data_IF_729096173046
#
_entry.id   IF_729096173046
#
_cell.length_a   1.000
_cell.length_b   1.000
_cell.length_c   1.000
_cell.angle_alpha   90.00
_cell.angle_beta   90.00
_cell.angle_gamma   90.00
#
_symmetry.space_group_name_H-M   'P 1'
#
loop_
_entity.id
_entity.type
_entity.pdbx_description
1 polymer ?
#
# COMPACT_ATOMS: atom_id res chain seq x y z
N UNK A 1 -5.06 -6.66 -8.46
CA UNK A 1 -5.34 -7.91 -8.93
C UNK A 1 -6.75 -8.59 -8.20
N UNK A 2 -7.67 -8.90 -9.15
CA UNK A 2 -8.72 -9.36 -8.96
C UNK A 2 -8.97 -10.84 -9.03
N UNK A 3 -8.18 -11.84 -9.58
CA UNK A 3 -8.00 -13.13 -9.21
C UNK A 3 -6.89 -13.46 -8.52
N UNK A 4 -6.00 -14.78 -8.45
CA UNK A 4 -4.86 -15.26 -7.77
C UNK A 4 -4.27 -15.78 -9.19
N UNK A 5 -3.08 -16.06 -9.15
CA UNK A 5 -2.00 -16.43 -10.52
C UNK A 5 -0.78 -16.54 -10.07
N UNK A 6 -0.45 -16.42 -11.68
CA UNK A 6 1.55 -16.14 -12.04
C UNK A 6 1.26 -14.04 -11.95
N UNK A 7 2.36 -13.90 -12.58
CA UNK A 7 2.83 -12.10 -12.72
C UNK A 7 1.65 -11.79 -13.65
N UNK A 8 1.07 -12.34 -14.95
CA UNK A 8 0.06 -11.93 -15.41
C UNK A 8 -1.14 -11.70 -14.78
N UNK A 9 -1.40 -11.88 -13.79
CA UNK A 9 -2.61 -11.27 -13.53
C UNK A 9 -2.62 -9.82 -12.54
N UNK A 10 -1.07 -9.44 -12.70
CA UNK A 10 -0.81 -8.13 -11.72
C UNK A 10 -1.43 -6.91 -13.49
N UNK A 11 -2.44 -6.10 -12.89
CA UNK A 11 -2.30 -4.62 -13.84
C UNK A 11 -2.17 -3.52 -13.34
N UNK A 12 -1.63 -2.83 -13.80
CA UNK A 12 -1.74 -1.39 -13.49
C UNK A 12 -3.28 -0.48 -13.82
N UNK A 13 -4.03 -0.17 -12.75
CA UNK A 13 -5.40 0.57 -12.76
C UNK A 13 -5.25 1.72 -12.02
N UNK A 14 -6.18 2.30 -13.04
CA UNK A 14 -6.11 3.53 -11.83
C UNK A 14 -7.36 3.21 -10.57
N UNK A 15 -7.46 4.21 -9.72
CA UNK A 15 -7.97 3.70 -8.52
C UNK A 15 -8.05 5.64 -8.07
N UNK A 16 -9.69 5.93 -7.50
CA UNK A 16 -9.73 6.99 -6.54
C UNK A 16 -8.70 7.58 -5.55
N UNK A 17 -8.16 8.86 -6.15
CA UNK A 17 -7.40 9.43 -4.89
C UNK A 17 -8.15 9.03 -3.37
N UNK A 18 -6.75 8.09 -2.53
CA UNK A 18 -7.54 8.30 -1.36
C UNK A 18 -7.54 9.78 0.19
N UNK A 19 -8.66 9.68 0.79
CA UNK A 19 -8.22 10.64 1.35
C UNK A 19 -7.98 10.00 2.48
N UNK A 20 -7.05 10.74 3.60
CA UNK A 20 -6.71 10.69 4.96
C UNK A 20 -8.06 11.12 5.83
N UNK A 21 -8.26 9.41 6.45
CA UNK A 21 -9.22 9.67 7.53
C UNK A 21 -9.14 10.18 8.99
N UNK A 22 -9.77 10.36 10.19
CA UNK A 22 -9.05 10.50 11.32
C UNK A 22 -7.92 9.06 11.66
N UNK A 23 -6.77 9.66 12.32
CA UNK A 23 -5.64 8.79 12.59
C UNK A 23 -4.74 8.12 11.69
N UNK A 24 -4.92 8.20 10.55
CA UNK A 24 -4.17 8.28 9.60
C UNK A 24 -3.68 9.44 8.88
N UNK A 25 -2.46 9.01 7.84
CA UNK A 25 -2.17 9.82 6.70
C UNK A 25 -1.80 9.68 5.64
N UNK A 26 -2.06 10.38 4.41
CA UNK A 26 -1.49 10.19 3.22
C UNK A 26 -0.40 10.49 2.80
N UNK A 27 0.10 9.53 2.31
CA UNK A 27 1.15 9.45 1.31
C UNK A 27 1.75 9.35 0.29
N UNK A 28 2.24 10.76 -0.46
CA UNK A 28 2.90 10.48 -1.97
C UNK A 28 3.87 9.48 -2.12
N UNK A 29 3.99 8.29 -2.78
CA UNK A 29 4.59 7.45 -2.49
C UNK A 29 5.77 7.58 -3.77
N UNK A 30 6.94 7.45 -3.05
CA UNK A 30 8.35 7.60 -4.35
C UNK A 30 8.89 6.03 -4.56
N UNK A 31 8.40 5.61 -3.15
CA UNK A 31 9.33 4.02 -3.26
C UNK A 31 8.25 3.12 -2.68
N UNK A 32 8.25 1.71 -3.32
CA UNK A 32 7.18 0.78 -3.04
C UNK A 32 8.14 -0.36 -2.75
N UNK A 33 8.22 -1.03 -1.65
CA UNK A 33 9.14 -1.92 -1.36
C UNK A 33 8.28 -3.39 -1.73
N UNK A 34 9.05 -4.22 -2.20
CA UNK A 34 8.50 -5.87 -2.66
C UNK A 34 9.46 -7.17 -1.91
N UNK A 35 9.09 -7.54 -1.26
CA UNK A 35 9.46 -8.97 -0.92
C UNK A 35 9.30 -10.27 -1.44
N UNK A 36 9.49 -11.34 -1.04
CA UNK A 36 8.84 -12.77 -1.69
C UNK A 36 7.19 -12.55 -1.32
N UNK A 37 6.45 -12.16 -0.14
CA UNK A 37 5.34 -12.44 0.16
C UNK A 37 4.32 -11.77 -0.62
N UNK A 38 4.89 -11.14 -1.12
CA UNK A 38 3.75 -10.56 -2.29
C UNK A 38 3.30 -11.36 -3.61
N UNK A 39 4.98 -12.29 -3.68
CA UNK A 39 4.55 -13.38 -5.43
C UNK A 39 4.09 -14.86 -4.22
N UNK A 40 3.65 -14.80 -3.06
CA UNK A 40 3.09 -16.11 -2.58
C UNK A 40 1.32 -15.25 -2.17
N UNK A 41 1.02 -14.40 -2.06
CA UNK A 41 0.13 -13.06 -1.84
C UNK A 41 -0.52 -13.48 -3.40
N UNK A 42 -0.21 -13.01 -4.72
CA UNK A 42 -0.66 -12.93 -5.68
C UNK A 42 -0.64 -14.40 -6.41
N UNK A 43 -0.38 -15.35 -5.69
CA UNK A 43 -0.23 -17.03 -6.27
C UNK A 43 -1.46 -17.33 -5.38
N UNK A 44 -1.91 -16.83 -4.76
CA UNK A 44 -3.09 -17.44 -3.88
C UNK A 44 -3.01 -18.25 -2.52
N UNK A 45 -0.92 -18.28 -2.30
CA UNK A 45 -0.06 -19.14 -0.85
C UNK A 45 0.26 -18.21 -0.06
N UNK A 46 -0.11 -17.28 0.23
CA UNK A 46 -0.46 -16.28 1.34
C UNK A 46 -0.06 -17.24 3.14
N UNK A 47 0.56 -16.33 3.77
CA UNK A 47 0.61 -17.42 5.17
C UNK A 47 -0.35 -16.48 6.05
N UNK A 48 -1.78 -15.79 5.55
CA UNK A 48 -2.44 -15.34 6.35
C UNK A 48 -3.56 -15.38 4.90
N UNK A 49 -4.89 -15.24 5.56
CA UNK A 49 -6.09 -15.32 5.01
C UNK A 49 -6.35 -13.94 3.54
N UNK A 50 -6.18 -14.20 2.51
CA UNK A 50 -6.68 -12.73 1.97
C UNK A 50 -7.67 -12.79 0.80
N UNK A 51 -8.54 -11.97 0.30
CA UNK A 51 -9.55 -11.84 -0.56
C UNK A 51 -9.52 -10.69 -2.27
N UNK A 52 -9.56 -11.54 -2.82
CA UNK A 52 -9.66 -10.30 -3.95
C UNK A 52 -10.82 -9.65 -3.95
N UNK A 53 -11.13 -8.33 -4.72
CA UNK A 53 -9.99 -7.63 -5.25
C UNK A 53 -9.01 -7.44 -4.56
N UNK A 54 -7.33 -7.20 -4.55
CA UNK A 54 -6.56 -6.54 -3.61
C UNK A 54 -5.52 -6.01 -4.70
N UNK A 55 -4.96 -4.67 -3.72
CA UNK A 55 -3.69 -4.16 -4.29
C UNK A 55 -2.68 -4.42 -3.41
N UNK A 56 -1.54 -5.55 -4.25
CA UNK A 56 -0.69 -5.58 -3.34
C UNK A 56 0.50 -4.76 -3.00
N UNK A 57 1.20 -5.33 -1.85
CA UNK A 57 2.52 -4.47 -1.65
C UNK A 57 1.87 -4.26 0.07
N UNK A 58 3.16 -4.17 0.62
CA UNK A 58 3.02 -4.16 2.34
C UNK A 58 3.72 -3.02 2.79
N UNK A 59 4.99 -2.19 1.98
CA UNK A 59 5.52 -0.65 2.86
C UNK A 59 6.08 -0.13 1.27
N UNK A 60 5.87 0.97 2.24
CA UNK A 60 6.26 2.59 0.83
C UNK A 60 7.29 3.38 1.80
N UNK A 61 7.89 4.31 1.06
CA UNK A 61 8.11 5.67 1.92
C UNK A 61 8.51 6.57 0.42
N UNK A 62 7.94 7.62 1.16
CA UNK A 62 7.62 9.08 0.67
C UNK A 62 7.12 9.96 1.65
N UNK A 63 6.21 10.58 0.84
CA UNK A 63 6.11 12.12 1.57
C UNK A 63 4.74 12.58 1.95
N UNK A 64 4.65 12.70 3.18
CA UNK A 64 3.45 12.92 3.85
C UNK A 64 2.62 14.04 2.72
N UNK A 65 1.32 14.06 2.12
CA UNK A 65 0.93 15.03 1.69
C UNK A 65 -0.38 15.71 2.27
N UNK A 66 -1.18 14.73 3.40
CA UNK A 66 -2.22 15.17 4.36
C UNK A 66 -2.25 14.55 5.49
N UNK A 67 -2.72 15.01 6.83
CA UNK A 67 -2.79 14.66 8.00
C UNK A 67 -4.22 14.29 8.23
N UNK A 68 -4.67 13.04 8.66
CA UNK A 68 -6.15 13.21 9.50
C UNK A 68 -6.32 13.71 10.38
N UNK A 69 -7.33 13.73 11.14
CA UNK A 69 -7.54 14.27 12.60
C UNK A 69 -7.06 12.94 13.28
N UNK A 70 -5.88 13.43 14.51
CA UNK A 70 -5.27 13.04 15.84
C UNK A 70 -3.79 12.03 15.16
N UNK A 71 -3.82 12.33 13.74
CA UNK A 71 -2.52 11.53 13.27
C UNK A 71 -1.01 12.27 13.39
N UNK A 72 -1.64 13.37 13.73
CA UNK A 72 -0.21 14.61 14.18
C UNK A 72 0.90 14.24 14.57
N UNK A 73 0.64 13.11 15.76
CA UNK A 73 1.42 12.69 16.88
C UNK A 73 2.49 11.23 16.13
N UNK A 74 1.83 10.83 14.73
CA UNK A 74 2.54 9.78 14.52
C UNK A 74 3.80 10.44 13.51
N UNK A 75 3.37 11.66 12.63
CA UNK A 75 4.36 12.42 11.90
C UNK A 75 5.59 12.74 11.80
N UNK A 76 6.14 12.04 13.42
CA UNK A 76 7.77 12.85 12.97
C UNK A 76 8.67 12.80 11.74
N UNK A 77 8.93 13.81 11.28
CA UNK A 77 9.97 13.94 10.75
C UNK A 77 10.35 13.95 9.02
N UNK A 78 9.15 14.46 8.27
CA UNK A 78 9.27 14.09 7.09
C UNK A 78 10.03 15.24 6.23
N UNK A 79 11.55 15.00 6.54
CA UNK A 79 12.84 14.80 5.53
C UNK A 79 13.62 14.29 5.31
N UNK A 80 13.84 13.19 4.81
CA UNK A 80 14.99 12.39 4.58
C UNK A 80 16.15 13.77 2.90
N UNK A 81 16.93 14.26 4.15
CA UNK A 81 17.65 15.15 3.10
C UNK A 81 18.94 14.10 2.88
#
# INVERSE_FOLDING_TARGET
>A
MAEFGGPEVLRVEQAPDPVSGAGRVLVEVVWAAITFVETQVRAGNAPWPVRVPLVPGGGVAGVVTAVGEGAAGSCWGGRWR
#
